data_IF_677249496789
#
_entry.id   IF_677249496789
#
_cell.length_a   1.000
_cell.length_b   1.000
_cell.length_c   1.000
_cell.angle_alpha   90.00
_cell.angle_beta   90.00
_cell.angle_gamma   90.00
#
_symmetry.space_group_name_H-M   'P 1'
#
loop_
_entity.id
_entity.type
_entity.pdbx_description
1 polymer ?
#
# COMPACT_ATOMS: atom_id res chain seq x y z
N UNK A 1 -68.22 -26.04 -60.89
CA UNK A 1 -67.86 -26.61 -59.95
C UNK A 1 -66.64 -26.05 -59.52
N UNK A 2 -65.79 -25.64 -60.63
CA UNK A 2 -64.16 -25.01 -59.96
C UNK A 2 -63.67 -23.67 -60.22
N UNK A 3 -64.47 -22.39 -60.27
CA UNK A 3 -64.54 -21.43 -59.46
C UNK A 3 -63.93 -20.58 -58.29
N UNK A 4 -65.01 -21.44 -56.95
CA UNK A 4 -64.66 -21.55 -55.78
C UNK A 4 -63.45 -21.98 -55.33
N UNK A 5 -62.83 -23.00 -56.05
CA UNK A 5 -61.67 -23.93 -55.31
C UNK A 5 -60.37 -22.51 -55.68
N UNK A 6 -60.81 -21.97 -56.78
CA UNK A 6 -59.34 -21.34 -56.67
C UNK A 6 -59.46 -20.38 -55.86
N UNK A 7 -60.79 -19.48 -55.66
CA UNK A 7 -60.75 -18.42 -54.41
C UNK A 7 -59.96 -19.05 -53.03
N UNK A 8 -60.54 -20.21 -52.91
CA UNK A 8 -60.32 -20.82 -51.73
C UNK A 8 -58.67 -20.95 -51.30
N UNK A 9 -57.81 -21.70 -52.46
CA UNK A 9 -56.61 -21.79 -52.82
C UNK A 9 -55.74 -20.47 -52.70
N UNK A 10 -55.93 -19.27 -53.14
CA UNK A 10 -55.50 -18.14 -53.05
C UNK A 10 -55.91 -17.20 -51.98
N UNK A 11 -56.58 -17.47 -50.89
CA UNK A 11 -56.66 -16.84 -49.61
C UNK A 11 -55.54 -17.88 -48.64
N UNK A 12 -55.90 -19.46 -48.88
CA UNK A 12 -54.68 -19.83 -48.35
C UNK A 12 -53.07 -19.41 -48.43
N UNK A 13 -52.79 -18.97 -49.72
CA UNK A 13 -51.61 -18.77 -50.10
C UNK A 13 -51.64 -17.47 -49.68
N UNK A 14 -52.59 -16.47 -49.85
CA UNK A 14 -52.04 -15.06 -48.88
C UNK A 14 -51.74 -15.09 -47.43
N UNK A 15 -52.63 -15.77 -46.68
CA UNK A 15 -51.90 -16.24 -45.34
C UNK A 15 -51.07 -17.58 -44.79
N UNK A 16 -50.75 -17.99 -45.60
CA UNK A 16 -49.02 -18.31 -45.58
C UNK A 16 -48.05 -17.21 -45.95
N UNK A 17 -48.23 -16.71 -46.79
CA UNK A 17 -47.24 -15.24 -46.95
C UNK A 17 -47.07 -14.24 -45.87
N UNK A 18 -48.24 -14.08 -45.44
CA UNK A 18 -48.17 -13.39 -43.81
C UNK A 18 -47.85 -14.35 -42.90
N UNK A 19 -48.07 -15.39 -42.63
CA UNK A 19 -47.44 -16.10 -41.52
C UNK A 19 -45.81 -16.30 -41.95
N UNK A 20 -45.36 -16.66 -42.92
CA UNK A 20 -43.68 -16.24 -43.18
C UNK A 20 -43.19 -15.13 -43.02
N UNK A 21 -43.74 -14.13 -43.16
CA UNK A 21 -43.43 -12.98 -42.98
C UNK A 21 -43.32 -12.06 -41.49
N UNK A 22 -44.55 -12.62 -40.87
CA UNK A 22 -44.31 -12.19 -39.34
C UNK A 22 -43.49 -13.77 -38.73
N UNK A 23 -43.33 -14.81 -39.07
CA UNK A 23 -42.31 -15.35 -38.52
C UNK A 23 -40.60 -14.75 -38.83
N UNK A 24 -40.41 -14.12 -40.22
CA UNK A 24 -39.26 -13.69 -40.44
C UNK A 24 -38.86 -12.51 -39.57
N UNK A 25 -39.94 -11.99 -39.09
CA UNK A 25 -39.88 -10.51 -38.54
C UNK A 25 -39.70 -10.27 -36.99
N UNK A 26 -40.45 -11.62 -36.75
CA UNK A 26 -39.99 -12.31 -35.34
C UNK A 26 -38.18 -12.66 -35.03
N UNK A 27 -37.95 -13.71 -36.27
CA UNK A 27 -36.51 -14.00 -36.48
C UNK A 27 -35.86 -12.72 -36.19
N UNK A 28 -36.02 -11.74 -37.34
CA UNK A 28 -35.53 -10.65 -37.11
C UNK A 28 -34.88 -9.57 -36.04
N UNK A 29 -36.64 -9.66 -35.58
CA UNK A 29 -36.48 -8.68 -34.48
C UNK A 29 -35.37 -9.72 -32.78
N UNK A 30 -35.40 -11.00 -32.74
CA UNK A 30 -34.60 -11.54 -32.02
C UNK A 30 -33.24 -11.62 -32.67
N UNK A 31 -32.79 -12.04 -33.72
CA UNK A 31 -31.54 -11.46 -34.05
C UNK A 31 -30.93 -10.08 -33.80
N UNK A 32 -31.65 -9.05 -34.02
CA UNK A 32 -31.28 -7.49 -33.69
C UNK A 32 -31.34 -7.35 -32.41
N UNK A 33 -31.90 -7.84 -31.62
CA UNK A 33 -32.19 -7.66 -30.16
C UNK A 33 -31.37 -8.75 -29.52
N UNK A 34 -30.57 -9.56 -29.89
CA UNK A 34 -29.82 -10.42 -29.58
C UNK A 34 -28.11 -9.58 -29.98
N UNK A 35 -28.40 -9.09 -30.98
CA UNK A 35 -27.25 -8.04 -31.54
C UNK A 35 -26.63 -6.89 -30.35
N UNK A 36 -28.24 -6.47 -30.08
CA UNK A 36 -28.35 -5.28 -28.92
C UNK A 36 -28.34 -5.19 -28.42
N UNK A 37 -27.47 -6.25 -27.29
CA UNK A 37 -27.49 -7.02 -26.21
C UNK A 37 -25.81 -6.79 -25.42
N UNK A 38 -24.80 -6.85 -26.77
CA UNK A 38 -23.68 -6.92 -26.34
C UNK A 38 -22.78 -4.98 -26.28
N UNK A 39 -23.12 -4.92 -25.48
CA UNK A 39 -22.92 -3.44 -25.16
C UNK A 39 -21.65 -4.37 -24.42
N UNK A 40 -19.95 -4.08 -25.41
CA UNK A 40 -18.98 -4.67 -24.77
C UNK A 40 -18.34 -3.51 -23.45
N UNK A 41 -18.88 -3.56 -22.60
CA UNK A 41 -18.58 -2.91 -21.44
C UNK A 41 -16.91 -3.99 -21.26
N UNK A 42 -16.07 -3.19 -21.52
CA UNK A 42 -14.48 -3.65 -21.26
C UNK A 42 -14.25 -3.15 -19.52
N UNK A 43 -14.47 -2.85 -18.89
CA UNK A 43 -14.15 -3.14 -17.63
C UNK A 43 -12.41 -3.16 -17.64
N UNK A 44 -11.81 -1.79 -17.22
CA UNK A 44 -10.64 -1.45 -16.90
C UNK A 44 -10.08 -2.51 -15.68
N UNK A 45 -10.45 -1.85 -14.84
CA UNK A 45 -10.50 -2.89 -13.32
C UNK A 45 -11.03 -3.90 -12.79
N UNK A 46 -11.42 -4.96 -13.18
CA UNK A 46 -12.42 -6.35 -12.83
C UNK A 46 -11.54 -7.54 -12.25
N UNK A 47 -12.80 -8.41 -11.05
CA UNK A 47 -12.15 -9.32 -10.81
C UNK A 47 -12.26 -10.57 -11.83
N UNK A 48 -11.61 -10.87 -12.28
CA UNK A 48 -12.08 -13.18 -12.81
C UNK A 48 -12.03 -14.15 -12.10
N UNK A 49 -12.95 -14.88 -12.19
CA UNK A 49 -13.09 -15.72 -10.99
C UNK A 49 -12.96 -16.79 -11.31
N UNK A 50 -12.43 -18.01 -11.09
CA UNK A 50 -12.11 -19.02 -11.41
C UNK A 50 -12.42 -19.92 -10.86
N UNK A 51 -12.76 -21.99 -11.04
CA UNK A 51 -12.76 -22.38 -9.88
C UNK A 51 -11.36 -22.85 -8.74
N UNK A 52 -10.63 -22.58 -9.23
CA UNK A 52 -9.44 -23.12 -8.60
C UNK A 52 -8.24 -21.35 -8.43
N UNK A 53 -8.69 -20.27 -8.89
CA UNK A 53 -7.86 -19.53 -8.33
C UNK A 53 -8.86 -18.18 -8.66
N UNK A 54 -8.33 -16.88 -8.30
CA UNK A 54 -9.04 -15.49 -9.04
C UNK A 54 -7.85 -14.79 -9.83
N UNK A 55 -8.26 -14.18 -10.75
CA UNK A 55 -7.32 -12.96 -10.67
C UNK A 55 -7.88 -11.80 -10.70
N UNK A 56 -7.26 -11.08 -10.18
CA UNK A 56 -7.69 -9.29 -10.24
C UNK A 56 -6.72 -8.85 -11.55
N UNK A 57 -7.72 -8.26 -12.14
CA UNK A 57 -6.70 -7.29 -13.34
C UNK A 57 -6.82 -6.19 -13.71
N UNK A 58 -6.09 -5.55 -14.15
CA UNK A 58 -6.28 -4.04 -13.89
C UNK A 58 -5.68 -3.73 -15.40
N UNK A 59 -6.20 -3.00 -16.18
CA UNK A 59 -6.06 -3.04 -17.48
C UNK A 59 -5.57 -4.27 -18.37
N UNK A 60 -4.44 -3.47 -19.21
CA UNK A 60 -3.45 -4.23 -19.95
C UNK A 60 -2.31 -4.81 -19.42
N UNK A 61 -2.40 -3.71 -17.92
CA UNK A 61 -0.61 -3.62 -17.29
C UNK A 61 -0.20 -4.70 -16.41
N UNK A 62 -1.75 -5.30 -15.84
CA UNK A 62 -0.76 -6.02 -14.25
C UNK A 62 -2.23 -6.88 -14.51
N UNK A 63 -2.02 -8.07 -13.59
CA UNK A 63 -2.82 -8.93 -13.10
C UNK A 63 -2.32 -9.87 -12.20
N UNK A 64 -3.24 -10.18 -11.29
CA UNK A 64 -2.80 -10.18 -9.46
C UNK A 64 -3.52 -11.58 -9.23
N UNK A 65 -2.78 -12.82 -9.18
CA UNK A 65 -3.61 -14.17 -8.82
C UNK A 65 -3.21 -14.47 -7.54
N UNK A 66 -4.91 -14.32 -7.19
CA UNK A 66 -5.15 -14.58 -5.69
C UNK A 66 -5.11 -16.29 -5.20
N UNK A 67 -4.74 -16.70 -4.40
CA UNK A 67 -4.93 -18.27 -3.93
C UNK A 67 -6.26 -18.25 -3.43
N UNK A 68 -6.34 -19.71 -3.54
CA UNK A 68 -7.47 -19.98 -2.64
C UNK A 68 -7.63 -19.93 -1.16
N UNK A 69 -6.62 -20.12 -0.68
CA UNK A 69 -6.33 -20.06 0.74
C UNK A 69 -6.12 -18.95 1.72
N UNK A 70 -5.97 -17.66 1.00
CA UNK A 70 -5.60 -16.50 1.47
C UNK A 70 -6.94 -16.39 1.99
N UNK A 71 -6.96 -15.51 3.34
CA UNK A 71 -7.72 -14.86 3.95
C UNK A 71 -7.40 -13.44 3.85
N UNK A 72 -8.70 -12.95 3.53
CA UNK A 72 -9.61 -11.41 3.46
C UNK A 72 -9.82 -10.47 4.56
N UNK A 73 -10.12 -11.82 5.31
CA UNK A 73 -10.44 -11.08 7.09
C UNK A 73 -10.22 -12.07 7.75
N UNK A 74 -10.15 -11.52 9.44
CA UNK A 74 -9.47 -12.53 10.31
C UNK A 74 -10.55 -14.19 10.51
N UNK A 75 -11.71 -14.30 9.46
CA UNK A 75 -12.03 -15.39 10.20
C UNK A 75 -12.67 -15.90 8.34
N UNK A 76 -12.48 -15.34 7.06
CA UNK A 76 -13.08 -15.82 5.92
C UNK A 76 -12.14 -15.46 5.06
N UNK A 77 -11.82 -17.08 4.48
CA UNK A 77 -11.11 -17.65 3.34
C UNK A 77 -12.29 -16.57 2.19
N UNK A 78 -10.63 -16.75 1.36
CA UNK A 78 -11.66 -16.13 -0.38
C UNK A 78 -12.29 -17.78 -0.75
N UNK A 79 -11.69 -18.95 -0.76
CA UNK A 79 -12.70 -20.03 -1.25
C UNK A 79 -14.41 -20.14 -0.60
N UNK A 80 -14.33 -19.45 0.64
CA UNK A 80 -15.68 -19.42 1.40
C UNK A 80 -16.90 -18.59 0.39
N UNK A 81 -16.18 -17.36 0.20
CA UNK A 81 -17.13 -16.44 -0.73
C UNK A 81 -17.30 -17.45 -2.07
N UNK A 82 -16.72 -17.81 -2.63
CA UNK A 82 -16.88 -18.57 -4.09
C UNK A 82 -18.33 -19.71 -3.51
N UNK A 83 -17.63 -20.49 -2.76
CA UNK A 83 -18.73 -21.66 -2.28
C UNK A 83 -19.97 -21.27 -1.98
N UNK A 84 -20.25 -20.36 -1.51
CA UNK A 84 -21.80 -19.71 -0.85
C UNK A 84 -22.10 -18.67 -2.23
N UNK A 85 -21.29 -18.34 -3.55
CA UNK A 85 -21.86 -17.84 -4.16
C UNK A 85 -21.66 -16.30 -3.94
N UNK A 86 -21.08 -15.77 -3.10
CA UNK A 86 -21.28 -14.23 -2.82
C UNK A 86 -20.01 -13.52 -3.29
N UNK A 87 -20.35 -13.05 -4.58
CA UNK A 87 -19.46 -12.57 -5.52
C UNK A 87 -18.81 -11.10 -5.38
N UNK A 88 -20.65 -10.02 -5.08
CA UNK A 88 -20.46 -9.34 -4.39
C UNK A 88 -19.96 -8.96 -3.10
N UNK A 89 -20.42 -9.39 -2.47
CA UNK A 89 -19.58 -9.12 -0.92
C UNK A 89 -18.13 -9.36 -1.13
N UNK A 90 -17.57 -10.66 -1.78
CA UNK A 90 -15.75 -10.51 -2.18
C UNK A 90 -15.54 -9.27 -3.11
N UNK A 91 -16.25 -8.79 -3.87
CA UNK A 91 -15.51 -7.85 -4.45
C UNK A 91 -15.54 -6.58 -3.71
N UNK A 92 -16.59 -6.46 -2.94
CA UNK A 92 -16.53 -5.53 -1.32
C UNK A 92 -15.09 -5.16 -0.76
N UNK A 93 -14.98 -6.46 -0.24
CA UNK A 93 -13.86 -7.13 0.71
C UNK A 93 -12.62 -6.49 -0.18
N UNK A 94 -12.81 -6.72 -1.51
CA UNK A 94 -11.23 -6.72 -2.25
C UNK A 94 -11.27 -5.21 -2.23
N UNK A 95 -11.87 -4.42 -2.08
CA UNK A 95 -12.21 -2.96 -2.68
C UNK A 95 -11.59 -2.57 -1.18
N UNK A 96 -11.73 -3.02 -0.24
CA UNK A 96 -11.37 -2.58 1.12
C UNK A 96 -9.69 -2.98 1.42
N UNK A 97 -9.28 -3.97 0.59
CA UNK A 97 -7.95 -4.58 0.89
C UNK A 97 -7.06 -3.28 -0.40
N UNK A 98 -7.44 -3.53 -1.82
CA UNK A 98 -6.83 -3.04 -2.82
C UNK A 98 -6.71 -2.08 -2.87
N UNK A 99 -5.25 -1.00 -3.09
CA UNK A 99 -4.66 -0.14 -3.56
C UNK A 99 -5.98 0.59 -4.70
N UNK A 100 -5.96 0.14 -5.67
CA UNK A 100 -6.94 0.32 -6.64
C UNK A 100 -8.24 -0.16 -6.81
N UNK A 101 -9.48 0.12 -6.58
CA UNK A 101 -11.08 -0.43 -6.74
C UNK A 101 -11.31 -0.86 -8.12
N UNK A 102 -11.67 -1.72 -7.98
CA UNK A 102 -12.35 -2.62 -8.92
C UNK A 102 -13.67 -2.55 -9.05
N UNK A 103 -14.13 -2.71 -10.45
CA UNK A 103 -15.60 -1.69 -11.22
C UNK A 103 -16.49 -3.42 -10.83
N UNK A 104 -15.71 -4.47 -10.96
CA UNK A 104 -16.64 -5.86 -11.50
C UNK A 104 -16.32 -6.79 -11.19
N UNK A 105 -16.96 -7.76 -10.94
CA UNK A 105 -16.30 -9.52 -11.56
C UNK A 105 -16.98 -10.57 -12.50
N UNK A 106 -16.45 -11.41 -13.46
CA UNK A 106 -16.60 -12.15 -14.15
C UNK A 106 -16.58 -13.51 -13.46
N UNK A 107 -17.48 -14.40 -13.62
CA UNK A 107 -17.81 -15.20 -13.08
C UNK A 107 -17.76 -16.82 -14.34
N UNK A 108 -16.30 -17.25 -14.40
CA UNK A 108 -16.32 -18.36 -15.82
C UNK A 108 -16.38 -19.85 -14.92
N UNK A 109 -17.67 -20.05 -16.27
CA UNK A 109 -18.02 -21.16 -15.58
C UNK A 109 -17.79 -22.75 -15.77
N UNK A 110 -16.92 -22.41 -16.83
CA UNK A 110 -16.15 -23.63 -17.59
C UNK A 110 -14.57 -23.65 -17.38
N UNK A 111 -14.16 -24.89 -17.88
CA UNK A 111 -12.99 -25.25 -17.16
C UNK A 111 -11.92 -24.75 -18.28
N UNK A 112 -12.32 -24.03 -18.74
CA UNK A 112 -11.40 -23.31 -20.04
C UNK A 112 -10.43 -22.41 -18.73
N UNK A 113 -8.98 -22.86 -19.23
CA UNK A 113 -7.75 -22.17 -19.19
C UNK A 113 -8.15 -20.49 -19.34
N UNK A 114 -8.12 -19.71 -18.19
CA UNK A 114 -8.22 -18.40 -18.27
C UNK A 114 -6.33 -18.31 -18.64
N UNK A 115 -6.88 -17.82 -19.97
CA UNK A 115 -5.64 -16.57 -20.43
C UNK A 115 -6.05 -15.04 -20.20
N UNK A 116 -5.55 -14.60 -19.74
CA UNK A 116 -5.36 -12.88 -18.92
C UNK A 116 -3.98 -12.61 -20.19
N UNK A 117 -4.33 -11.53 -20.55
CA UNK A 117 -3.40 -11.22 -21.47
C UNK A 117 -2.68 -9.75 -20.87
N UNK A 118 -1.95 -9.80 -19.93
CA UNK A 118 -2.06 -8.64 -19.02
C UNK A 118 -0.03 -8.15 -19.17
N UNK A 119 0.64 -7.02 -19.34
CA UNK A 119 2.18 -7.13 -19.50
C UNK A 119 2.81 -7.88 -17.61
N UNK A 120 2.24 -7.89 -17.10
CA UNK A 120 3.01 -8.23 -16.04
C UNK A 120 1.62 -9.52 -15.31
N UNK A 121 2.02 -10.34 -14.50
CA UNK A 121 1.33 -11.39 -14.19
C UNK A 121 2.17 -12.46 -13.00
N UNK A 122 1.74 -11.64 -11.58
CA UNK A 122 1.97 -11.93 -10.12
C UNK A 122 1.25 -12.43 -9.36
N UNK A 123 1.55 -13.27 -8.41
CA UNK A 123 0.80 -14.05 -7.44
C UNK A 123 0.62 -12.96 -6.57
N UNK A 124 -0.52 -12.85 -5.75
CA UNK A 124 -0.63 -11.87 -4.56
C UNK A 124 0.22 -12.08 -2.97
N UNK A 125 1.17 -10.68 -2.97
CA UNK A 125 2.08 -10.98 -2.09
C UNK A 125 1.49 -11.20 -0.80
N UNK A 126 1.84 -12.47 0.54
CA UNK A 126 1.05 -13.11 1.09
C UNK A 126 2.29 -13.46 2.85
N UNK A 127 1.91 -12.96 3.83
CA UNK A 127 2.32 -13.77 5.13
C UNK A 127 1.74 -15.01 5.37
N UNK A 128 2.00 -15.62 6.28
CA UNK A 128 1.73 -16.90 6.46
C UNK A 128 1.67 -16.46 8.47
N UNK A 129 0.67 -16.88 8.63
CA UNK A 129 0.90 -16.49 10.63
C UNK A 129 -0.34 -17.39 11.19
N UNK A 130 0.40 -18.34 11.74
CA UNK A 130 -0.62 -19.58 12.45
C UNK A 130 -1.28 -20.18 11.76
N UNK A 131 -0.59 -20.20 10.42
CA UNK A 131 -0.66 -21.73 9.80
C UNK A 131 -1.94 -20.73 8.76
N UNK A 132 -2.38 -19.45 8.69
CA UNK A 132 -3.12 -18.26 7.80
C UNK A 132 -2.34 -17.73 7.09
N UNK A 133 -2.70 -17.59 5.51
CA UNK A 133 -2.17 -16.82 4.61
C UNK A 133 -2.84 -15.33 4.87
N UNK A 134 -2.20 -14.78 4.84
CA UNK A 134 -2.91 -12.79 4.65
C UNK A 134 -2.23 -12.07 3.91
N UNK A 135 -3.40 -11.15 2.96
CA UNK A 135 -2.82 -10.28 2.04
C UNK A 135 -1.52 -9.41 2.91
N UNK A 136 -0.16 -9.30 2.19
CA UNK A 136 0.51 -8.56 2.56
C UNK A 136 0.70 -7.43 1.77
N UNK A 137 -0.05 -6.53 2.19
CA UNK A 137 -0.54 -5.27 1.78
C UNK A 137 1.02 -4.12 1.58
N UNK A 138 2.14 -4.45 2.08
CA UNK A 138 3.59 -4.02 1.70
C UNK A 138 3.96 -4.66 0.54
N UNK A 139 3.87 -5.66 0.22
CA UNK A 139 4.26 -6.43 -0.89
C UNK A 139 3.17 -5.64 -1.97
N UNK A 140 1.98 -5.60 -1.72
CA UNK A 140 0.98 -5.18 -2.92
C UNK A 140 1.05 -3.80 -3.18
N UNK A 141 1.76 -2.65 -2.21
CA UNK A 141 2.02 -1.53 -2.26
C UNK A 141 2.95 -1.17 -3.22
N UNK A 142 4.07 -2.25 -3.13
CA UNK A 142 5.38 -2.33 -4.08
C UNK A 142 5.10 -2.47 -5.12
N UNK A 143 4.18 -3.84 -5.24
CA UNK A 143 3.39 -4.08 -6.90
C UNK A 143 2.89 -2.88 -7.46
N UNK A 144 2.13 -2.61 -7.25
CA UNK A 144 1.39 -1.06 -7.60
C UNK A 144 2.37 -0.34 -8.10
N UNK A 145 2.65 0.22 -6.98
CA UNK A 145 3.80 1.29 -7.48
C UNK A 145 4.78 0.57 -8.54
N UNK A 146 5.45 -0.49 -9.06
CA UNK A 146 6.06 -0.69 -9.61
C UNK A 146 5.70 -1.39 -11.19
N UNK A 147 4.52 -1.78 -11.39
CA UNK A 147 4.13 -2.76 -11.94
C UNK A 147 2.47 -1.88 -12.55
N UNK A 148 2.16 -1.15 -12.11
CA UNK A 148 0.98 -0.36 -12.03
C UNK A 148 0.69 1.06 -12.11
N UNK A 149 1.55 1.71 -11.57
CA UNK A 149 1.52 3.28 -11.57
C UNK A 149 2.36 3.59 -12.50
N UNK A 150 2.45 4.56 -13.11
CA UNK A 150 3.19 5.26 -14.34
C UNK A 150 4.40 6.22 -13.33
N UNK A 151 5.62 6.23 -13.66
CA UNK A 151 6.39 7.15 -12.50
C UNK A 151 6.20 8.60 -12.07
N UNK A 152 5.05 8.97 -12.99
CA UNK A 152 4.45 10.34 -12.65
C UNK A 152 3.20 9.89 -11.43
N UNK A 153 3.07 8.64 -11.60
CA UNK A 153 1.61 8.23 -10.76
C UNK A 153 1.96 7.85 -9.31
N UNK A 154 2.92 7.40 -9.30
CA UNK A 154 3.60 6.95 -7.62
C UNK A 154 3.87 8.31 -6.79
N UNK A 155 3.63 9.65 -7.24
CA UNK A 155 3.18 10.20 -6.11
C UNK A 155 1.97 10.48 -5.74
N UNK A 156 0.28 9.55 -6.15
CA UNK A 156 -0.91 9.77 -6.47
C UNK A 156 -1.27 8.31 -5.60
N UNK A 157 -0.70 7.60 -4.74
CA UNK A 157 -0.83 7.11 -3.24
C UNK A 157 -1.91 8.53 -2.51
N UNK A 158 -3.14 8.42 -2.70
CA UNK A 158 -3.96 8.93 -1.88
C UNK A 158 -3.35 8.98 -0.34
N UNK A 159 -3.24 10.97 0.08
CA UNK A 159 -2.71 10.07 1.78
C UNK A 159 -3.68 9.55 2.59
N UNK A 160 -5.05 9.94 2.22
CA UNK A 160 -6.06 8.96 3.05
C UNK A 160 -5.77 7.43 3.02
N UNK A 161 -5.30 7.37 1.82
CA UNK A 161 -4.89 5.14 1.78
C UNK A 161 -3.95 4.71 2.89
N UNK A 162 -3.00 5.88 2.88
CA UNK A 162 -2.11 5.40 3.79
C UNK A 162 -2.02 5.27 5.05
N UNK A 163 -1.56 3.66 5.54
CA UNK A 163 -2.29 3.59 7.45
C UNK A 163 -0.69 3.32 8.18
N UNK A 164 -0.89 4.32 9.23
CA UNK A 164 -0.40 4.23 10.10
C UNK A 164 -0.16 3.48 11.24
N UNK A 165 0.60 2.34 11.84
CA UNK A 165 -0.19 1.85 13.08
C UNK A 165 0.72 2.53 14.08
N UNK A 166 0.88 2.76 15.02
CA UNK A 166 1.32 3.74 16.45
C UNK A 166 1.14 3.35 17.61
N UNK A 167 2.51 2.81 18.49
CA UNK A 167 1.97 1.71 19.32
C UNK A 167 3.17 2.34 20.48
N UNK A 168 2.06 2.44 21.78
CA UNK A 168 3.07 2.89 22.56
C UNK A 168 4.09 2.40 23.31
N UNK A 169 4.76 2.41 22.79
CA UNK A 169 6.21 2.01 24.16
C UNK A 169 6.59 2.54 25.40
N UNK A 170 6.12 3.74 25.39
CA UNK A 170 6.74 4.75 26.00
C UNK A 170 6.16 5.04 27.72
N UNK A 171 4.91 4.20 27.84
CA UNK A 171 4.16 4.19 29.18
C UNK A 171 3.22 5.86 29.44
N UNK A 172 3.27 6.50 28.05
CA UNK A 172 2.52 7.61 28.27
C UNK A 172 1.46 7.38 28.08
N UNK A 173 0.06 7.38 28.67
CA UNK A 173 -1.13 7.44 28.29
C UNK A 173 -1.40 8.68 26.99
N UNK A 174 -2.46 8.41 25.64
CA UNK A 174 -3.06 9.07 25.04
C UNK A 174 -1.81 9.02 24.08
N UNK A 175 -0.69 9.22 24.34
CA UNK A 175 0.50 9.66 23.42
C UNK A 175 0.36 8.84 22.27
N UNK A 176 0.32 7.94 21.99
CA UNK A 176 0.02 7.48 20.39
C UNK A 176 -1.00 7.75 19.53
N UNK A 177 -2.13 8.47 20.30
CA UNK A 177 -3.27 8.94 19.68
C UNK A 177 -2.88 10.31 19.54
N UNK A 178 -2.58 11.28 20.36
CA UNK A 178 -1.67 11.96 20.15
C UNK A 178 -1.00 12.30 18.90
N UNK A 179 -0.05 11.51 18.95
CA UNK A 179 0.47 11.13 17.90
C UNK A 179 -0.05 10.98 16.44
N UNK A 180 -0.44 10.22 16.39
CA UNK A 180 -1.51 9.52 15.29
C UNK A 180 -2.21 10.99 14.63
N UNK A 181 -3.25 11.49 15.76
CA UNK A 181 -4.00 13.42 15.48
C UNK A 181 -2.79 14.24 14.59
N UNK A 182 -1.58 14.05 15.28
CA UNK A 182 -0.93 15.00 14.33
C UNK A 182 -0.46 14.52 12.98
N UNK A 183 -0.47 13.38 12.55
CA UNK A 183 0.04 12.83 11.61
C UNK A 183 -1.10 12.96 10.32
N UNK A 184 -2.43 12.49 11.44
CA UNK A 184 -3.66 12.44 10.21
C UNK A 184 -3.99 14.37 10.19
N UNK A 185 -3.53 14.87 10.55
CA UNK A 185 -3.93 17.01 10.52
C UNK A 185 -3.00 17.09 9.07
N UNK A 186 -1.57 16.93 9.60
CA UNK A 186 -0.63 17.34 8.53
C UNK A 186 -0.28 16.51 7.74
N UNK A 187 -0.65 15.10 7.38
CA UNK A 187 -0.28 14.22 5.98
C UNK A 187 -1.80 13.97 5.35
N UNK A 188 -2.53 13.74 6.26
CA UNK A 188 -4.12 13.08 5.91
C UNK A 188 -3.83 11.43 5.87
N UNK A 189 -2.67 11.07 6.64
CA UNK A 189 -3.00 9.70 7.01
C UNK A 189 -3.50 9.15 7.92
N UNK A 190 -4.36 7.95 7.72
CA UNK A 190 -5.19 6.93 8.98
C UNK A 190 -4.37 6.23 9.40
N UNK A 191 -4.59 6.24 10.65
CA UNK A 191 -3.63 5.83 12.22
C UNK A 191 -4.52 5.03 12.95
N UNK A 192 -3.51 4.10 13.18
CA UNK A 192 -4.51 3.03 14.71
C UNK A 192 -3.34 3.33 15.51
N UNK A 193 -3.85 3.64 16.84
CA UNK A 193 -3.31 3.62 17.85
C UNK A 193 -3.60 2.47 19.01
N UNK A 194 -2.23 1.96 19.65
CA UNK A 194 -2.55 1.01 20.45
C UNK A 194 -1.12 0.89 21.65
N UNK A 195 -1.21 0.12 22.36
CA UNK A 195 -0.01 0.11 23.32
C UNK A 195 0.33 -1.14 22.56
N UNK A 196 2.11 -0.70 22.85
CA UNK A 196 3.07 -2.02 22.39
C UNK A 196 3.12 -3.22 23.81
N UNK A 197 3.14 -4.28 23.64
CA UNK A 197 3.47 -4.98 24.59
C UNK A 197 4.66 -5.04 25.26
N UNK A 198 6.10 -4.41 25.29
CA UNK A 198 7.22 -4.21 25.66
C UNK A 198 7.32 -2.38 25.69
N UNK A 199 7.71 -2.11 26.64
CA UNK A 199 8.76 -0.62 26.51
C UNK A 199 10.01 -0.89 26.22
N UNK A 200 9.88 0.41 25.58
CA UNK A 200 11.28 0.72 24.52
C UNK A 200 11.89 1.97 25.02
N UNK A 201 12.90 2.15 24.98
CA UNK A 201 13.88 3.95 24.76
C UNK A 201 13.80 4.13 23.84
N UNK A 202 14.09 3.48 22.42
CA UNK A 202 14.13 4.61 21.20
C UNK A 202 13.00 4.34 20.38
N UNK A 203 12.60 5.03 19.65
CA UNK A 203 11.54 5.35 18.69
C UNK A 203 12.09 4.16 17.08
N UNK A 204 10.97 3.04 17.18
CA UNK A 204 11.66 2.07 16.06
C UNK A 204 10.51 2.40 15.32
N UNK A 205 10.87 2.82 13.29
CA UNK A 205 10.23 2.59 12.63
C UNK A 205 10.39 0.97 11.60
N UNK A 206 9.29 0.78 11.46
CA UNK A 206 9.42 -0.20 10.25
C UNK A 206 8.34 -0.18 9.12
N UNK A 207 8.93 0.33 7.73
CA UNK A 207 8.43 0.70 6.54
C UNK A 207 8.20 -0.40 5.99
N UNK A 208 6.82 -0.62 5.86
CA UNK A 208 6.40 -1.36 5.23
C UNK A 208 5.73 -0.95 3.63
N UNK A 209 6.57 0.01 3.31
CA UNK A 209 6.94 -0.17 1.24
C UNK A 209 5.91 1.54 1.35
N UNK A 210 6.34 2.37 2.56
CA UNK A 210 5.92 3.57 1.66
C UNK A 210 7.68 4.30 1.36
N UNK A 211 7.01 5.39 0.28
CA UNK A 211 8.53 5.71 -0.23
C UNK A 211 9.24 6.86 0.35
N UNK A 212 10.27 6.56 -0.30
CA UNK A 212 11.34 7.30 1.09
C UNK A 212 10.58 9.03 1.09
N UNK A 213 10.12 9.51 -0.10
CA UNK A 213 9.65 10.84 0.27
C UNK A 213 8.67 11.13 1.19
N UNK A 214 7.85 9.94 1.31
CA UNK A 214 6.54 10.60 2.00
C UNK A 214 7.27 9.91 3.87
N UNK A 215 8.23 9.12 3.78
CA UNK A 215 8.66 8.87 4.67
C UNK A 215 9.56 9.86 5.70
N UNK A 216 10.12 10.65 4.70
CA UNK A 216 10.71 11.79 5.38
C UNK A 216 9.68 12.80 5.68
N UNK A 217 8.91 12.78 5.01
CA UNK A 217 7.87 14.16 5.52
C UNK A 217 7.18 13.33 6.97
N UNK A 218 6.99 12.29 7.25
CA UNK A 218 6.08 11.71 8.33
C UNK A 218 7.84 11.67 9.63
N UNK A 219 8.41 11.78 9.32
CA UNK A 219 10.00 12.02 10.22
C UNK A 219 9.77 13.05 11.01
N UNK A 220 9.32 14.61 9.48
CA UNK A 220 9.59 15.41 10.32
C UNK A 220 8.26 16.09 11.03
N UNK A 221 7.19 15.44 11.00
CA UNK A 221 5.37 15.67 11.58
C UNK A 221 5.97 15.02 12.74
N UNK A 222 6.58 14.05 13.27
CA UNK A 222 6.63 13.08 14.73
C UNK A 222 7.46 14.19 15.43
N UNK A 223 7.86 13.99 16.95
CA UNK A 223 8.11 14.43 17.77
C UNK A 223 9.46 14.22 18.51
N UNK A 224 10.07 12.63 18.02
CA UNK A 224 10.77 12.14 18.50
C UNK A 224 12.12 12.35 17.63
N UNK A 225 13.13 11.86 18.37
CA UNK A 225 14.46 12.80 17.93
C UNK A 225 14.93 10.91 17.89
N UNK A 226 15.30 10.34 18.96
CA UNK A 226 15.64 8.96 18.57
C UNK A 226 15.40 8.18 18.32
N UNK A 227 15.25 7.88 16.49
CA UNK A 227 14.65 7.17 15.95
C UNK A 227 14.87 6.25 15.20
N UNK A 228 15.15 4.96 15.26
CA UNK A 228 16.40 4.01 14.62
C UNK A 228 15.19 2.82 13.74
N UNK A 229 15.74 2.92 12.51
CA UNK A 229 15.35 1.58 11.62
C UNK A 229 15.57 0.73 12.08
N UNK A 230 14.23 -0.22 11.84
CA UNK A 230 13.70 -1.55 12.56
C UNK A 230 13.59 -2.37 11.32
N UNK A 231 14.47 -3.22 10.99
CA UNK A 231 14.22 -4.31 9.87
C UNK A 231 13.30 -5.45 10.24
N UNK A 232 12.17 -5.90 9.64
CA UNK A 232 11.76 -6.91 9.68
C UNK A 232 10.97 -7.04 11.25
N UNK A 233 10.31 -6.61 11.92
CA UNK A 233 10.18 -6.66 12.91
C UNK A 233 8.54 -7.93 12.38
N UNK A 234 8.39 -9.28 12.58
CA UNK A 234 7.18 -10.08 12.52
C UNK A 234 5.71 -9.74 13.00
N UNK A 235 5.42 -8.27 13.03
CA UNK A 235 4.21 -7.44 13.48
C UNK A 235 3.41 -7.85 12.30
N UNK A 236 2.52 -8.51 12.85
CA UNK A 236 0.84 -8.73 12.18
C UNK A 236 -0.16 -7.87 11.76
N UNK A 237 0.69 -6.63 11.06
CA UNK A 237 0.02 -5.35 10.39
C UNK A 237 -0.05 -4.76 8.96
N UNK A 238 -1.46 -4.91 8.42
CA UNK A 238 -1.92 -4.41 7.57
C UNK A 238 -1.39 -2.81 6.85
N UNK A 239 -0.61 -2.17 7.90
CA UNK A 239 -0.24 -0.66 7.78
C UNK A 239 0.77 -0.71 7.16
N UNK A 240 0.61 0.35 6.03
CA UNK A 240 2.06 0.76 5.33
C UNK A 240 3.43 1.36 6.09
N UNK A 241 3.59 1.36 7.40
CA UNK A 241 4.66 1.93 8.45
C UNK A 241 4.08 1.72 9.48
N UNK A 242 4.76 1.27 10.78
CA UNK A 242 4.34 0.86 12.26
C UNK A 242 5.72 1.77 12.95
N UNK A 243 5.19 2.87 13.82
CA UNK A 243 6.00 3.66 14.72
C UNK A 243 5.54 3.01 15.66
N UNK A 244 6.98 2.71 16.86
CA UNK A 244 7.15 1.96 17.91
C UNK A 244 7.74 3.25 18.95
N UNK A 245 6.46 4.14 19.84
CA UNK A 245 6.84 4.89 20.08
C UNK A 245 7.83 5.00 21.43
N UNK A 246 9.10 5.21 21.70
CA UNK A 246 10.10 5.02 22.68
C UNK A 246 10.00 5.99 23.86
N UNK A 247 10.73 5.45 24.98
CA UNK A 247 10.95 6.56 26.23
C UNK A 247 11.89 7.78 26.14
N UNK A 248 12.70 7.77 25.22
CA UNK A 248 13.77 9.00 24.60
C UNK A 248 14.78 8.83 26.49
N UNK A 249 14.88 8.05 26.65
CA UNK A 249 15.78 8.54 28.17
C UNK A 249 17.01 9.01 27.82
N UNK A 250 17.56 9.04 29.25
CA UNK A 250 18.89 9.75 29.00
C UNK A 250 20.20 8.36 28.40
N UNK A 251 20.92 8.85 28.05
CA UNK A 251 22.08 8.16 27.51
C UNK A 251 21.83 6.82 26.22
N UNK A 252 21.19 7.14 25.66
CA UNK A 252 20.41 6.69 24.36
C UNK A 252 21.45 6.75 23.32
N UNK A 253 21.68 7.74 22.93
CA UNK A 253 22.68 8.17 21.43
C UNK A 253 23.69 9.14 21.90
N UNK A 254 24.93 9.13 21.36
CA UNK A 254 25.92 9.91 21.88
C UNK A 254 26.19 10.80 20.58
N UNK A 255 25.57 12.13 20.66
CA UNK A 255 25.56 13.03 19.56
C UNK A 255 26.74 14.03 19.32
N UNK A 256 27.91 13.41 18.36
CA UNK A 256 29.24 14.28 18.43
C UNK A 256 29.66 15.01 18.01
N UNK A 257 29.72 16.61 18.26
CA UNK A 257 29.76 17.82 17.56
C UNK A 257 31.46 18.06 17.45
N UNK A 258 31.78 17.31 16.21
CA UNK A 258 33.49 17.62 15.66
C UNK A 258 33.58 18.53 15.25
N UNK A 259 34.88 19.64 15.57
CA UNK A 259 35.03 20.73 14.56
C UNK A 259 36.80 20.73 14.49
N UNK A 260 37.45 21.68 14.09
CA UNK A 260 39.07 21.40 13.83
C UNK A 260 39.24 22.37 14.73
N UNK A 261 40.66 22.53 15.61
CA UNK A 261 41.15 23.28 16.55
C UNK A 261 39.76 24.15 17.28
N UNK A 262 38.41 24.15 17.24
CA UNK A 262 37.66 24.84 18.00
C UNK A 262 36.27 24.19 18.69
N UNK A 263 35.62 24.76 19.31
CA UNK A 263 34.58 24.13 20.00
C UNK A 263 32.94 24.68 19.09
N UNK A 264 32.20 24.22 18.73
CA UNK A 264 31.22 24.70 18.16
C UNK A 264 30.17 24.77 19.35
N UNK A 265 29.98 25.60 19.81
CA UNK A 265 28.77 26.37 20.81
C UNK A 265 27.72 26.22 20.39
N UNK A 266 27.61 26.92 19.14
CA UNK A 266 26.80 27.19 18.33
C UNK A 266 25.58 25.98 18.04
N UNK A 267 25.65 25.17 17.47
CA UNK A 267 25.70 23.57 17.12
C UNK A 267 25.27 22.94 18.46
N UNK A 268 25.96 22.82 19.31
CA UNK A 268 26.01 22.22 20.18
C UNK A 268 24.87 23.10 21.42
N UNK A 269 24.83 23.97 21.29
CA UNK A 269 23.80 24.93 22.09
C UNK A 269 22.23 24.33 21.59
N UNK A 270 22.35 24.61 20.26
CA UNK A 270 21.34 24.49 19.68
C UNK A 270 20.90 22.90 19.82
N UNK A 271 21.34 21.90 19.37
CA UNK A 271 21.13 20.34 19.54
C UNK A 271 20.54 20.23 21.58
N UNK A 272 21.09 21.16 22.51
CA UNK A 272 20.78 20.75 23.68
C UNK A 272 19.23 21.30 23.71
N UNK A 273 19.03 22.90 22.94
CA UNK A 273 18.24 23.68 22.95
C UNK A 273 16.53 22.71 22.25
N UNK A 274 16.19 21.83 21.19
CA UNK A 274 16.17 20.77 20.44
C UNK A 274 15.58 20.00 20.84
N UNK A 275 16.16 19.68 22.36
CA UNK A 275 16.34 18.54 23.79
C UNK A 275 17.03 17.27 23.60
N UNK A 276 18.18 17.52 22.58
CA UNK A 276 18.97 16.25 22.42
C UNK A 276 19.61 16.38 23.49
N UNK A 277 19.76 15.36 24.30
CA UNK A 277 20.20 15.27 26.06
C UNK A 277 21.41 14.73 25.91
N UNK A 278 21.66 13.63 25.20
CA UNK A 278 23.28 13.53 25.12
C UNK A 278 24.64 13.96 23.90
N UNK A 279 24.85 15.21 24.03
CA UNK A 279 25.78 16.28 23.14
C UNK A 279 27.07 15.74 23.90
N UNK A 280 28.02 16.35 23.15
CA UNK A 280 29.36 16.37 23.24
C UNK A 280 30.43 16.99 22.32
N UNK A 281 30.77 17.90 22.56
CA UNK A 281 32.02 18.65 21.88
C UNK A 281 33.11 18.24 22.16
N UNK A 282 33.85 17.83 20.56
CA UNK A 282 35.33 17.26 20.41
C UNK A 282 36.16 18.03 19.38
N UNK A 283 37.17 18.36 19.99
CA UNK A 283 38.30 19.21 18.86
C UNK A 283 39.17 17.75 18.74
N UNK A 284 38.96 17.96 17.02
CA UNK A 284 39.67 16.81 16.57
C UNK A 284 40.16 17.43 15.12
N UNK A 285 41.66 16.74 14.69
CA UNK A 285 42.15 16.98 13.70
C UNK A 285 41.07 16.16 12.50
N UNK A 286 40.42 16.66 11.53
CA UNK A 286 39.36 16.44 10.82
C UNK A 286 39.61 17.26 9.16
N UNK A 287 39.94 16.25 8.31
CA UNK A 287 40.49 16.90 7.34
C UNK A 287 38.96 16.24 6.00
N UNK A 288 38.28 17.72 6.05
CA UNK A 288 36.34 17.51 5.18
C UNK A 288 36.77 18.36 4.23
N UNK A 289 35.82 18.37 3.51
CA UNK A 289 35.34 19.51 2.48
C UNK A 289 34.63 20.36 2.75
N UNK A 290 33.24 19.96 3.40
CA UNK A 290 32.29 20.16 3.52
C UNK A 290 31.81 19.30 5.32
N UNK A 291 30.70 20.15 5.87
CA UNK A 291 29.72 19.47 6.65
C UNK A 291 29.37 18.64 6.39
N UNK A 292 29.31 17.44 7.22
CA UNK A 292 28.59 16.01 7.24
C UNK A 292 28.07 16.04 8.73
N UNK A 293 27.58 14.60 8.64
CA UNK A 293 26.74 13.84 9.53
C UNK A 293 26.96 12.58 9.28
N UNK A 294 28.09 11.64 9.63
CA UNK A 294 28.04 10.40 10.04
C UNK A 294 27.01 9.14 10.99
N UNK A 295 26.65 8.45 10.37
CA UNK A 295 25.47 7.47 11.16
C UNK A 295 26.27 6.16 10.86
N UNK A 296 25.67 5.26 11.99
CA UNK A 296 25.15 3.88 11.72
C UNK A 296 23.65 3.71 10.90
N UNK A 297 23.53 2.48 10.09
CA UNK A 297 22.57 2.80 9.38
C UNK A 297 21.43 2.24 9.80
N UNK A 298 20.99 1.85 11.40
CA UNK A 298 20.18 1.80 11.97
C UNK A 298 19.43 3.08 12.17
N UNK A 299 20.77 4.02 12.88
CA UNK A 299 20.21 5.56 13.19
C UNK A 299 20.18 6.80 11.69
N UNK A 300 19.66 6.20 10.83
CA UNK A 300 19.31 7.42 9.90
C UNK A 300 18.03 8.11 9.92
N UNK A 301 17.33 7.78 10.39
CA UNK A 301 16.24 8.36 10.89
C UNK A 301 16.67 9.72 11.80
N UNK A 302 17.44 9.21 12.50
CA UNK A 302 18.27 10.33 13.80
C UNK A 302 18.79 11.36 12.69
N UNK A 303 19.49 10.67 11.87
CA UNK A 303 20.92 11.18 10.96
C UNK A 303 20.19 12.32 10.46
N UNK A 304 18.94 11.81 9.63
CA UNK A 304 17.97 12.83 8.42
C UNK A 304 17.44 13.98 9.28
N UNK A 305 16.54 13.73 10.39
CA UNK A 305 15.88 15.00 11.15
C UNK A 305 17.31 15.85 11.55
N UNK A 306 18.20 15.20 12.25
CA UNK A 306 19.55 16.01 12.67
C UNK A 306 20.05 17.33 11.64
N UNK A 307 19.79 16.61 9.82
CA UNK A 307 20.76 17.20 8.85
C UNK A 307 19.51 18.21 8.48
N UNK A 308 18.12 18.08 8.81
CA UNK A 308 16.74 19.24 8.54
C UNK A 308 17.52 20.08 9.53
N UNK A 309 17.43 20.12 10.77
CA UNK A 309 17.79 21.10 12.11
C UNK A 309 18.91 21.68 12.25
N UNK A 310 19.92 21.25 11.44
CA UNK A 310 21.35 21.94 11.24
C UNK A 310 21.88 22.36 9.63
N UNK A 311 20.72 22.16 9.01
CA UNK A 311 20.90 22.15 7.27
C UNK A 311 22.28 21.77 6.55
N UNK A 312 22.42 20.67 6.99
CA UNK A 312 23.70 20.14 6.72
C UNK A 312 23.19 18.78 5.76
N UNK A 313 23.33 18.77 4.79
CA UNK A 313 22.58 18.03 3.27
C UNK A 313 24.17 16.82 2.95
N UNK A 314 24.89 16.67 3.35
CA UNK A 314 25.86 15.53 3.51
C UNK A 314 25.60 14.56 5.04
N UNK A 315 25.02 13.15 4.04
CA UNK A 315 24.78 12.22 4.95
C UNK A 315 25.59 11.36 4.51
N UNK A 316 26.37 10.67 5.87
CA UNK A 316 27.76 9.27 5.39
C UNK A 316 27.43 8.42 6.29
N UNK A 317 26.79 7.28 6.02
CA UNK A 317 26.76 6.04 6.01
C UNK A 317 27.88 5.50 7.08
N UNK A 318 28.24 5.62 8.27
CA UNK A 318 29.77 4.47 8.86
C UNK A 318 29.02 3.75 10.02
N UNK A 319 28.90 2.44 9.26
CA UNK A 319 28.66 1.32 10.58
C UNK A 319 29.83 1.24 11.53
N UNK A 320 31.14 1.53 11.49
CA UNK A 320 31.60 1.52 12.53
C UNK A 320 31.56 2.29 13.82
N UNK A 321 30.62 3.10 13.48
CA UNK A 321 29.80 3.88 14.71
C UNK A 321 28.81 2.87 15.43
N UNK A 322 28.91 3.32 16.94
CA UNK A 322 28.11 2.39 17.85
C UNK A 322 27.38 3.16 18.66
N UNK A 323 26.03 3.40 18.50
CA UNK A 323 25.14 4.83 19.30
C UNK A 323 26.06 5.40 19.25
N UNK A 324 26.02 6.23 18.58
CA UNK A 324 26.88 7.27 18.18
C UNK A 324 26.84 7.90 17.15
N UNK A 325 26.24 9.20 16.93
CA UNK A 325 26.27 9.90 15.39
C UNK A 325 27.44 10.99 15.62
N UNK A 326 28.14 11.34 14.58
CA UNK A 326 29.18 12.55 14.58
C UNK A 326 28.78 13.49 13.16
N UNK A 327 28.13 14.65 14.11
CA UNK A 327 28.55 15.95 13.03
C UNK A 327 30.04 16.63 12.95
N UNK A 328 30.28 16.16 11.68
CA UNK A 328 32.02 16.94 11.19
C UNK A 328 31.44 18.51 10.87
N UNK A 329 31.92 19.51 11.25
CA UNK A 329 32.45 20.59 10.94
C UNK A 329 33.45 21.51 10.47
N UNK A 330 33.75 21.69 9.55
CA UNK A 330 34.37 22.48 8.96
C UNK A 330 35.06 24.00 9.10
#
# INVERSE_FOLDING_TARGET
MNIRKNKFKRKQKKYLISLIVIVFLFFSYRTLRVNSQKKDVVWENYVLIGKRNLFIVYDKKLSIMLPMEVYLTKDMQFKNYIKEKRYADLLNVLNDVLPVKLENYIVVKNNSDIKIETEHQIIIPYIEKNGKKYILNSGLTEVFSKLYYDKEELNSIRPEEIIVDILNANGKTGYATATGKKIQEELGFKYNAANYEELTEYTYIINNGLSEETLKKLLLTINEKYIKVKENANLPTIANLVIILGKEQKNLLDIYVIRKDSYDEKVYKLLKNEGYITTKRIKKDIDISDNMIEYNSEDYYTAYKLSKLLNIENLRENNELNNKINILLK
#
